data_IF_637262090569
#
_entry.id   IF_637262090569
#
_cell.length_a   1.000
_cell.length_b   1.000
_cell.length_c   1.000
_cell.angle_alpha   90.00
_cell.angle_beta   90.00
_cell.angle_gamma   90.00
#
_symmetry.space_group_name_H-M   'P 1'
#
loop_
_entity.id
_entity.type
_entity.pdbx_description
1 polymer ?
#
# COMPACT_ATOMS: atom_id res chain seq x y z
N UNK A 1 17.60 48.06 -7.21
CA UNK A 1 17.59 46.97 -7.92
C UNK A 1 18.35 45.76 -7.32
N UNK A 2 17.57 45.00 -7.92
CA UNK A 2 17.11 43.46 -7.48
C UNK A 2 18.34 42.13 -7.78
N UNK A 3 19.17 41.46 -6.89
CA UNK A 3 19.77 41.03 -7.85
C UNK A 3 19.29 39.92 -8.32
N UNK A 4 19.51 39.16 -9.24
CA UNK A 4 19.12 37.93 -10.30
C UNK A 4 19.65 37.00 -9.97
N UNK A 5 19.34 35.48 -10.07
CA UNK A 5 20.07 34.55 -9.73
C UNK A 5 19.78 33.62 -8.59
N UNK A 6 18.76 33.10 -8.31
CA UNK A 6 18.19 31.69 -7.10
C UNK A 6 17.64 31.40 -8.20
N UNK A 7 18.58 30.15 -8.66
CA UNK A 7 18.18 29.14 -9.13
C UNK A 7 17.39 28.37 -8.20
N UNK A 8 15.89 27.99 -8.65
CA UNK A 8 14.84 27.28 -7.34
C UNK A 8 16.08 25.74 -7.48
N UNK A 9 16.92 25.71 -6.77
CA UNK A 9 17.26 24.32 -6.39
C UNK A 9 16.05 23.52 -5.24
N UNK A 10 16.07 22.50 -5.55
CA UNK A 10 14.98 21.81 -4.59
C UNK A 10 15.80 21.49 -3.26
N UNK A 11 14.92 22.65 -2.25
CA UNK A 11 16.18 21.81 -0.79
C UNK A 11 16.20 20.66 -0.61
N UNK A 12 17.23 20.18 -0.20
CA UNK A 12 17.45 18.91 0.32
C UNK A 12 16.41 18.25 1.13
N UNK A 13 15.78 17.63 1.45
CA UNK A 13 14.44 17.35 2.34
C UNK A 13 15.37 15.93 3.19
N UNK A 14 16.54 16.18 3.87
CA UNK A 14 16.91 15.69 4.64
C UNK A 14 17.97 16.44 5.81
N UNK A 15 17.23 16.77 6.97
CA UNK A 15 17.98 16.97 8.45
C UNK A 15 18.44 15.79 8.57
N UNK A 16 19.40 16.23 9.91
CA UNK A 16 20.55 15.01 10.28
C UNK A 16 19.58 13.96 10.93
N UNK A 17 20.62 12.53 10.73
CA UNK A 17 20.08 11.87 10.00
C UNK A 17 19.62 10.35 10.98
N UNK A 18 18.78 11.07 11.85
CA UNK A 18 18.12 10.10 12.73
C UNK A 18 16.60 10.39 13.35
N UNK A 19 15.60 11.30 12.29
CA UNK A 19 14.36 11.69 12.60
C UNK A 19 13.60 10.14 12.62
N UNK A 20 13.17 9.68 14.18
CA UNK A 20 12.06 8.67 14.58
C UNK A 20 11.12 9.10 14.38
N UNK A 21 10.93 8.97 12.87
CA UNK A 21 9.33 9.50 12.55
C UNK A 21 7.90 8.66 12.96
N UNK A 22 7.43 8.75 14.29
CA UNK A 22 6.40 7.87 14.44
C UNK A 22 5.61 6.91 13.14
N UNK A 23 5.35 7.51 12.34
CA UNK A 23 5.15 6.79 11.12
C UNK A 23 5.78 7.05 9.92
N UNK A 24 6.05 6.40 8.86
CA UNK A 24 6.42 6.36 7.36
C UNK A 24 5.33 5.87 6.24
N UNK A 25 4.88 6.54 5.62
CA UNK A 25 4.21 6.06 4.27
C UNK A 25 4.83 6.25 2.66
N UNK A 26 4.98 5.28 2.30
CA UNK A 26 5.42 5.37 0.75
C UNK A 26 4.48 4.68 0.08
N UNK A 27 3.88 5.63 -1.22
CA UNK A 27 3.30 4.59 -2.23
C UNK A 27 3.97 4.08 -3.07
N UNK A 28 3.43 2.40 -3.35
CA UNK A 28 4.24 1.67 -4.16
C UNK A 28 3.54 1.93 -5.78
N UNK A 29 4.55 1.13 -6.79
CA UNK A 29 3.97 1.19 -8.04
C UNK A 29 2.30 0.71 -8.22
N UNK A 30 1.49 1.72 -8.94
CA UNK A 30 0.24 1.27 -9.03
C UNK A 30 0.29 -0.17 -10.08
N UNK A 31 -0.55 -0.79 -10.22
CA UNK A 31 -0.71 -2.48 -10.63
C UNK A 31 -2.19 -1.81 -11.63
N UNK A 32 -1.69 -2.90 -12.84
CA UNK A 32 -2.59 -2.80 -13.47
C UNK A 32 -3.66 -4.16 -14.03
N UNK A 33 -4.53 -4.40 -14.36
CA UNK A 33 -5.44 -5.44 -14.23
C UNK A 33 -5.86 -5.50 -15.68
N UNK A 34 -5.75 -5.89 -16.67
CA UNK A 34 -6.34 -6.01 -17.89
C UNK A 34 -7.03 -7.63 -18.11
N UNK A 35 -7.99 -8.12 -18.69
CA UNK A 35 -8.91 -9.25 -18.79
C UNK A 35 -8.09 -9.58 -19.96
N UNK A 36 -8.21 -9.37 -20.97
CA UNK A 36 -7.68 -9.63 -22.33
C UNK A 36 -6.43 -8.84 -22.66
N UNK A 37 -5.08 -9.39 -23.49
CA UNK A 37 -3.97 -8.09 -24.04
C UNK A 37 -3.99 -7.59 -24.90
N UNK A 38 -5.09 -7.41 -25.67
CA UNK A 38 -5.72 -6.66 -26.17
C UNK A 38 -6.47 -5.23 -25.57
N UNK A 39 -6.93 -5.47 -25.00
CA UNK A 39 -7.81 -4.31 -24.11
C UNK A 39 -7.24 -2.86 -23.99
N UNK A 40 -7.69 -1.72 -24.24
CA UNK A 40 -7.02 -0.38 -24.58
C UNK A 40 -7.10 -0.13 -22.82
N UNK A 41 -7.95 -0.10 -21.83
CA UNK A 41 -7.98 0.10 -20.61
C UNK A 41 -7.50 -0.79 -19.67
N UNK A 42 -7.66 -0.98 -18.37
CA UNK A 42 -7.26 -1.54 -16.98
C UNK A 42 -8.90 -1.70 -16.63
N UNK A 43 -8.90 -2.99 -16.57
CA UNK A 43 -10.51 -3.50 -15.84
C UNK A 43 -10.31 -3.04 -14.31
N UNK A 44 -9.14 -3.81 -13.42
CA UNK A 44 -9.05 -2.99 -12.06
C UNK A 44 -7.67 -2.31 -12.25
N UNK A 45 -7.38 -1.26 -11.08
CA UNK A 45 -6.30 -0.65 -10.97
C UNK A 45 -6.05 -1.27 -9.41
N UNK A 46 -4.99 -0.93 -9.34
CA UNK A 46 -4.71 -1.30 -7.78
C UNK A 46 -3.83 -0.50 -7.10
N UNK A 47 -3.49 0.35 -6.04
CA UNK A 47 -3.04 1.03 -5.65
C UNK A 47 -2.43 0.60 -4.15
N UNK A 48 -1.56 0.66 -4.49
CA UNK A 48 -0.89 -0.39 -2.98
C UNK A 48 0.36 0.86 -2.13
N UNK A 49 -0.01 1.00 -0.93
CA UNK A 49 0.09 1.95 -0.03
C UNK A 49 1.13 1.01 1.03
N UNK A 50 2.48 1.59 1.42
CA UNK A 50 2.97 0.99 2.61
C UNK A 50 3.27 1.63 3.35
N UNK A 51 3.14 1.51 4.71
CA UNK A 51 3.12 1.72 5.90
C UNK A 51 4.21 1.57 7.15
N UNK A 52 4.51 2.06 7.82
CA UNK A 52 5.80 1.11 8.89
C UNK A 52 5.12 2.40 9.97
N UNK A 53 4.82 1.76 11.17
CA UNK A 53 4.60 2.16 12.19
C UNK A 53 4.75 1.59 13.68
N UNK A 54 5.16 2.97 14.39
CA UNK A 54 6.00 2.64 15.89
C UNK A 54 4.81 2.31 16.85
N UNK A 55 4.26 1.28 17.39
CA UNK A 55 2.92 1.32 18.62
C UNK A 55 2.92 0.00 19.32
N UNK A 56 1.91 0.34 20.08
CA UNK A 56 1.60 -0.81 21.00
C UNK A 56 0.83 -1.72 19.98
N UNK A 57 0.82 -3.14 20.77
CA UNK A 57 -0.40 -4.21 20.03
C UNK A 57 -1.56 -3.64 20.08
N UNK A 58 -2.55 -2.91 20.98
CA UNK A 58 -3.56 -2.44 21.66
C UNK A 58 -3.84 -1.57 20.48
N UNK A 59 -2.89 -0.31 20.01
CA UNK A 59 -3.12 0.35 19.31
C UNK A 59 -3.05 0.03 17.79
N UNK A 60 -2.02 -1.13 17.35
CA UNK A 60 -1.88 -1.79 15.78
C UNK A 60 -3.13 -2.44 15.75
N UNK A 61 -3.74 -2.99 16.64
CA UNK A 61 -5.42 -4.19 16.42
C UNK A 61 -6.43 -3.28 16.32
N UNK A 62 -6.35 -2.00 17.13
CA UNK A 62 -7.35 -1.21 16.49
C UNK A 62 -7.41 -0.19 15.21
N UNK A 63 -6.15 -0.57 14.84
CA UNK A 63 -6.10 0.24 13.61
C UNK A 63 -6.42 -1.22 12.50
N UNK A 64 -5.83 -1.75 12.68
CA UNK A 64 -6.43 -3.21 11.65
C UNK A 64 -7.47 -2.89 11.57
N UNK A 65 -8.40 -3.22 12.84
CA UNK A 65 -10.03 -2.85 12.60
C UNK A 65 -10.40 -1.90 12.01
N UNK A 66 -9.98 -0.83 12.35
CA UNK A 66 -10.69 0.74 11.70
C UNK A 66 -10.06 0.32 9.90
N UNK A 67 -9.13 -0.39 9.44
CA UNK A 67 -8.68 -0.18 7.70
C UNK A 67 -9.98 -1.88 7.18
N UNK A 68 -10.41 -2.66 8.44
CA UNK A 68 -11.14 -3.28 7.54
C UNK A 68 -12.17 -3.09 7.79
N UNK A 69 -12.92 -1.89 7.93
CA UNK A 69 -14.03 -1.67 8.83
C UNK A 69 -14.82 -1.21 6.95
N UNK A 70 -16.31 -1.48 7.14
CA UNK A 70 -17.27 -0.89 6.40
C UNK A 70 -17.53 0.94 6.50
N UNK A 71 -17.29 1.70 5.55
CA UNK A 71 -17.34 1.29 3.71
C UNK A 71 -15.58 1.14 3.42
N UNK A 72 -14.77 1.66 4.18
CA UNK A 72 -13.44 1.42 3.39
C UNK A 72 -12.45 0.73 3.87
N UNK A 73 -12.86 -0.53 3.04
CA UNK A 73 -11.81 -1.74 2.84
C UNK A 73 -10.75 -1.97 2.42
N UNK A 74 -9.85 -1.70 3.11
CA UNK A 74 -8.36 -1.78 2.46
C UNK A 74 -7.18 -2.97 3.03
N UNK A 75 -7.54 -4.02 2.21
CA UNK A 75 -7.12 -5.33 2.55
C UNK A 75 -5.31 -5.48 2.86
N UNK A 76 -4.96 -5.66 3.69
CA UNK A 76 -3.73 -5.65 3.93
C UNK A 76 -2.81 -7.29 3.46
N UNK A 77 -2.27 -6.89 2.40
CA UNK A 77 -1.41 -7.63 1.38
C UNK A 77 -0.17 -8.14 2.29
N UNK A 78 0.54 -7.30 2.93
CA UNK A 78 1.43 -7.72 3.53
C UNK A 78 1.50 -7.37 4.80
N UNK A 79 2.39 -7.81 5.42
CA UNK A 79 2.73 -7.38 7.03
C UNK A 79 3.81 -8.22 8.07
N UNK A 80 4.66 -7.33 8.41
CA UNK A 80 5.75 -7.66 9.00
C UNK A 80 5.58 -6.52 10.32
N UNK A 81 5.90 -7.61 11.88
CA UNK A 81 5.91 -7.03 12.67
C UNK A 81 7.18 -7.41 13.33
N UNK A 82 7.99 -6.61 13.94
CA UNK A 82 9.14 -6.03 15.05
C UNK A 82 9.40 -5.74 15.97
N UNK A 83 9.58 -6.50 17.48
CA UNK A 83 9.66 -5.90 18.43
C UNK A 83 10.92 -5.02 18.29
N UNK A 84 11.01 -4.03 19.14
CA UNK A 84 12.06 -2.88 19.51
C UNK A 84 13.20 -3.62 20.88
N UNK A 85 13.79 -4.67 20.09
CA UNK A 85 14.62 -5.34 20.82
C UNK A 85 16.28 -4.67 21.22
N UNK A 86 15.88 -3.11 21.09
CA UNK A 86 17.09 -2.22 21.74
C UNK A 86 17.27 -2.34 23.45
N UNK A 87 18.62 -2.96 23.24
CA UNK A 87 18.97 -3.39 25.01
C UNK A 87 18.82 -2.57 26.02
N UNK A 88 18.79 -1.32 25.80
CA UNK A 88 18.27 -0.19 26.78
C UNK A 88 16.66 -0.37 27.24
N UNK A 89 15.76 -1.22 26.75
CA UNK A 89 14.55 -0.99 27.45
C UNK A 89 14.13 -2.25 27.49
N UNK A 90 14.21 -3.01 29.02
CA UNK A 90 13.76 -3.92 29.65
C UNK A 90 12.47 -4.89 28.96
N UNK A 91 12.30 -5.77 28.27
CA UNK A 91 11.46 -6.58 27.77
C UNK A 91 10.55 -7.41 28.91
N UNK A 92 10.68 -7.32 30.07
CA UNK A 92 10.07 -7.68 30.73
C UNK A 92 8.61 -7.20 32.27
N UNK A 93 7.93 -7.63 32.46
CA UNK A 93 6.83 -7.27 32.92
C UNK A 93 7.71 -8.03 34.26
N UNK A 94 6.82 -6.93 35.74
CA UNK A 94 7.29 -7.72 37.19
C UNK A 94 7.10 -9.12 37.02
N UNK A 95 6.38 -9.57 36.39
CA UNK A 95 6.35 -11.19 36.03
C UNK A 95 7.69 -12.32 35.30
N UNK A 96 8.22 -11.47 34.90
CA UNK A 96 9.36 -11.64 33.73
C UNK A 96 8.56 -12.24 32.07
N UNK A 97 7.39 -11.89 31.70
CA UNK A 97 6.48 -12.33 30.41
C UNK A 97 6.91 -10.65 29.59
N UNK A 98 7.82 -11.06 28.32
CA UNK A 98 7.80 -9.99 27.36
C UNK A 98 6.68 -8.73 27.09
N UNK A 99 6.81 -8.07 27.41
CA UNK A 99 5.99 -6.41 27.30
C UNK A 99 6.16 -5.93 26.05
N UNK A 100 5.67 -6.81 24.95
CA UNK A 100 5.52 -6.37 23.84
C UNK A 100 4.74 -4.50 23.86
N UNK A 101 5.72 -4.02 24.31
CA UNK A 101 5.37 -1.95 24.49
C UNK A 101 5.20 -1.54 23.15
N UNK A 102 6.58 -1.55 22.45
CA UNK A 102 7.17 -0.91 21.64
C UNK A 102 7.13 -2.05 20.32
N UNK A 103 6.35 -1.51 19.36
CA UNK A 103 6.28 -2.82 18.20
C UNK A 103 6.79 -1.57 17.22
N UNK A 104 7.72 -2.41 16.01
CA UNK A 104 7.39 -1.83 14.85
C UNK A 104 6.83 -2.59 13.80
N UNK A 105 5.55 -2.29 13.00
CA UNK A 105 5.41 -2.56 12.26
C UNK A 105 5.05 -1.94 10.53
N UNK A 106 5.44 -2.88 9.91
CA UNK A 106 4.87 -2.62 8.65
C UNK A 106 4.00 -3.30 7.87
N UNK A 107 2.98 -2.26 7.71
CA UNK A 107 2.52 -3.34 6.07
C UNK A 107 1.85 -2.94 4.96
N UNK A 108 1.40 -3.49 4.17
CA UNK A 108 0.96 -3.12 2.40
C UNK A 108 -0.46 -3.09 2.54
N UNK A 109 -0.75 -1.80 2.70
CA UNK A 109 -2.61 -2.34 1.63
C UNK A 109 -3.03 -1.71 0.20
N UNK A 110 -4.05 -2.30 0.16
CA UNK A 110 -4.26 -1.42 -1.27
C UNK A 110 -5.37 -1.12 -0.88
N UNK A 111 -5.88 -0.27 -2.05
CA UNK A 111 -6.99 0.58 -2.71
C UNK A 111 -7.38 -0.23 -3.80
N UNK A 112 -8.34 -0.09 -4.39
CA UNK A 112 -8.60 -0.83 -5.47
C UNK A 112 -9.91 0.37 -6.07
N UNK A 113 -9.55 0.05 -7.55
CA UNK A 113 -10.59 1.13 -8.22
C UNK A 113 -10.74 0.62 -9.79
N UNK A 114 -11.96 0.33 -10.15
CA UNK A 114 -12.24 0.14 -11.26
C UNK A 114 -13.15 0.86 -11.93
N UNK A 115 -12.18 1.45 -13.36
CA UNK A 115 -12.71 2.03 -14.42
C UNK A 115 -13.52 1.99 -15.18
N UNK A 116 -14.80 2.87 -15.00
CA UNK A 116 -16.33 2.55 -15.63
C UNK A 116 -16.69 1.23 -16.35
N UNK A 117 -17.60 0.73 -15.98
CA UNK A 117 -17.90 -0.68 -16.26
C UNK A 117 -18.10 -0.02 -18.46
N UNK A 118 -18.87 0.87 -18.36
CA UNK A 118 -19.11 1.27 -19.89
C UNK A 118 -17.75 1.31 -20.88
N UNK A 119 -16.99 1.25 -20.44
CA UNK A 119 -15.45 0.91 -21.66
C UNK A 119 -15.24 -0.66 -21.78
N UNK A 120 -15.93 -1.47 -21.58
CA UNK A 120 -16.03 -2.94 -21.41
C UNK A 120 -16.86 -3.35 -22.41
N UNK A 121 -17.64 -2.30 -23.68
CA UNK A 121 -18.21 -2.84 -24.72
C UNK A 121 -17.03 -3.89 -25.66
N UNK A 122 -16.70 -4.88 -25.12
CA UNK A 122 -15.54 -5.85 -26.19
C UNK A 122 -16.66 -6.11 -27.42
N UNK A 123 -15.93 -5.67 -28.49
CA UNK A 123 -15.81 -5.51 -30.12
C UNK A 123 -16.76 -6.74 -30.22
N UNK A 124 -17.60 -7.33 -30.76
CA UNK A 124 -18.27 -8.77 -30.72
C UNK A 124 -17.12 -9.70 -31.75
N UNK A 125 -16.88 -10.85 -30.66
CA UNK A 125 -15.52 -11.54 -32.08
C UNK A 125 -16.13 -11.72 -32.85
N UNK A 126 -15.52 -11.71 -33.96
CA UNK A 126 -16.11 -12.32 -35.37
C UNK A 126 -16.19 -14.07 -35.23
N UNK A 127 -17.69 -14.12 -35.80
CA UNK A 127 -17.95 -15.56 -35.98
C UNK A 127 -17.74 -16.22 -36.11
N UNK A 128 -16.82 -17.46 -35.69
CA UNK A 128 -15.77 -18.30 -36.88
C UNK A 128 -16.83 -19.08 -38.08
N UNK A 129 -16.07 -18.83 -39.05
CA UNK A 129 -16.68 -19.32 -40.12
C UNK A 129 -17.45 -21.04 -39.78
N UNK A 130 -18.31 -21.57 -39.95
CA UNK A 130 -19.39 -22.51 -39.54
C UNK A 130 -18.80 -23.25 -41.16
N UNK A 131 -18.52 -24.44 -40.41
CA UNK A 131 -17.98 -25.60 -41.40
C UNK A 131 -18.70 -26.03 -41.52
N UNK A 132 -18.94 -25.98 -43.86
CA UNK A 132 -19.54 -26.99 -43.97
C UNK A 132 -20.43 -28.36 -43.84
N UNK A 133 -21.67 -28.35 -43.52
CA UNK A 133 -22.02 -30.06 -43.21
C UNK A 133 -21.45 -31.28 -44.19
N UNK A 134 -20.62 -31.94 -43.61
CA UNK A 134 -19.94 -33.12 -44.50
C UNK A 134 -18.37 -33.30 -43.78
N UNK A 135 -17.65 -32.76 -43.17
CA UNK A 135 -16.56 -33.57 -42.49
C UNK A 135 -16.77 -35.44 -42.01
#
# INVERSE_FOLDING_TARGET
EIPAGKELYPLPRTGPHNQYFAAKISVLPERSYLLEEGDKAPFLLEFPVRLTVRCSMENFLSFVAALQSDPVFLPMVQMEMLTDTSPANKITDEAGNLSMTDLEVTIVCSSFYRPSEEQQKIAPKKSLPILPPGA
#
